data_IF_639152097399
#
_entry.id   IF_639152097399
#
_cell.length_a   1.000
_cell.length_b   1.000
_cell.length_c   1.000
_cell.angle_alpha   90.00
_cell.angle_beta   90.00
_cell.angle_gamma   90.00
#
_symmetry.space_group_name_H-M   'P 1'
#
loop_
_entity.id
_entity.type
_entity.pdbx_description
1 polymer ?
#
# COMPACT_ATOMS: atom_id res chain seq x y z
N UNK A 1 -64.64 17.92 21.61
CA UNK A 1 -64.78 16.55 21.18
C UNK A 1 -64.13 16.90 19.86
N UNK A 2 -64.74 17.85 19.04
CA UNK A 2 -63.79 17.58 17.22
C UNK A 2 -62.50 18.57 17.07
N UNK A 3 -62.27 19.46 18.20
CA UNK A 3 -60.80 20.12 17.94
C UNK A 3 -59.70 18.93 18.66
N UNK A 4 -60.30 18.37 20.10
CA UNK A 4 -59.01 17.18 20.28
C UNK A 4 -58.75 15.95 18.83
N UNK A 5 -59.35 15.79 18.59
CA UNK A 5 -59.39 15.27 16.96
C UNK A 5 -58.45 15.80 16.15
N UNK A 6 -59.00 16.93 15.87
CA UNK A 6 -58.23 17.80 15.25
C UNK A 6 -56.24 18.14 15.33
N UNK A 7 -56.34 18.19 16.81
CA UNK A 7 -54.81 18.25 16.97
C UNK A 7 -54.35 17.13 17.52
N UNK A 8 -54.89 15.91 17.44
CA UNK A 8 -54.26 14.70 17.24
C UNK A 8 -53.57 14.11 15.99
N UNK A 9 -54.12 14.39 14.76
CA UNK A 9 -54.26 14.23 13.68
C UNK A 9 -53.06 14.87 12.98
N UNK A 10 -52.52 16.12 13.72
CA UNK A 10 -51.77 17.13 13.40
C UNK A 10 -50.42 16.68 13.73
N UNK A 11 -50.67 16.72 14.91
CA UNK A 11 -49.13 15.87 16.04
C UNK A 11 -48.64 14.85 15.04
N UNK A 12 -49.52 13.86 14.68
CA UNK A 12 -49.12 12.34 14.28
C UNK A 12 -48.65 12.81 12.88
N UNK A 13 -49.22 13.45 11.77
CA UNK A 13 -48.49 14.21 10.63
C UNK A 13 -47.10 14.65 10.29
N UNK A 14 -47.19 15.49 11.92
CA UNK A 14 -45.54 16.06 12.72
C UNK A 14 -44.87 14.62 12.26
N UNK A 15 -45.17 13.65 13.13
CA UNK A 15 -43.97 12.81 13.83
C UNK A 15 -43.38 11.80 12.53
N UNK A 16 -44.94 11.72 11.65
CA UNK A 16 -44.45 10.95 10.32
C UNK A 16 -43.72 11.52 9.30
N UNK A 17 -43.45 13.14 9.71
CA UNK A 17 -42.82 13.78 8.61
C UNK A 17 -41.46 13.56 9.23
N UNK A 18 -40.93 13.52 10.69
CA UNK A 18 -39.79 13.95 11.36
C UNK A 18 -38.92 12.03 11.20
N UNK A 19 -39.58 11.48 11.34
CA UNK A 19 -39.48 9.55 10.91
C UNK A 19 -38.76 9.56 9.68
N UNK A 20 -39.74 10.16 8.75
CA UNK A 20 -39.58 10.40 6.74
C UNK A 20 -38.24 11.10 6.67
N UNK A 21 -37.93 11.96 7.23
CA UNK A 21 -36.67 13.16 7.78
C UNK A 21 -35.41 12.05 8.16
N UNK A 22 -35.67 11.33 9.25
CA UNK A 22 -35.03 10.81 10.04
C UNK A 22 -33.53 9.48 8.84
N UNK A 23 -35.01 8.70 8.28
CA UNK A 23 -34.69 7.90 7.18
C UNK A 23 -33.88 8.27 6.49
N UNK A 24 -34.36 9.29 5.78
CA UNK A 24 -33.29 10.11 4.43
C UNK A 24 -32.08 10.35 4.85
N UNK A 25 -32.20 10.69 6.42
CA UNK A 25 -30.61 11.53 6.94
C UNK A 25 -29.99 10.18 7.36
N UNK A 26 -30.31 9.10 7.55
CA UNK A 26 -29.90 7.63 7.92
C UNK A 26 -29.43 7.26 6.55
N UNK A 27 -30.28 6.86 5.14
CA UNK A 27 -30.06 6.52 3.99
C UNK A 27 -28.51 7.66 3.20
N UNK A 28 -28.68 8.68 3.26
CA UNK A 28 -27.18 9.67 3.42
C UNK A 28 -26.12 9.17 3.47
N UNK A 29 -26.42 8.93 4.99
CA UNK A 29 -25.07 8.52 6.29
C UNK A 29 -24.24 6.88 5.72
N UNK A 30 -25.71 6.10 5.50
CA UNK A 30 -25.43 5.13 4.87
C UNK A 30 -24.16 4.82 3.50
N UNK A 31 -24.86 5.71 2.59
CA UNK A 31 -24.10 5.70 1.33
C UNK A 31 -22.77 6.58 1.42
N UNK A 32 -23.20 7.77 2.28
CA UNK A 32 -21.27 8.03 2.16
C UNK A 32 -20.32 7.18 2.88
N UNK A 33 -21.22 5.86 3.54
CA UNK A 33 -20.44 5.17 4.16
C UNK A 33 -19.79 3.82 3.50
N UNK A 34 -20.59 3.77 2.80
CA UNK A 34 -20.82 2.41 1.83
C UNK A 34 -19.22 3.10 0.40
N UNK A 35 -19.75 4.39 0.03
CA UNK A 35 -18.85 5.01 -0.82
C UNK A 35 -17.13 5.09 -0.14
N UNK A 36 -17.28 5.50 1.04
CA UNK A 36 -15.70 5.61 1.27
C UNK A 36 -15.50 4.11 2.36
N UNK A 37 -16.12 2.75 2.36
CA UNK A 37 -15.84 1.46 1.90
C UNK A 37 -15.70 1.00 0.46
N UNK A 38 -16.11 1.41 -0.66
CA UNK A 38 -15.64 0.95 -1.47
C UNK A 38 -14.19 1.30 -2.24
N UNK A 39 -13.93 2.80 -1.94
CA UNK A 39 -12.60 3.64 -2.14
C UNK A 39 -11.38 2.87 -1.22
N UNK A 40 -11.79 2.51 0.06
CA UNK A 40 -10.88 1.93 0.49
C UNK A 40 -10.34 0.64 0.52
N UNK A 41 -11.15 -0.06 -0.49
CA UNK A 41 -10.99 -1.37 -0.74
C UNK A 41 -10.48 -1.27 -2.06
N UNK A 42 -10.68 -0.47 -3.00
CA UNK A 42 -10.08 0.14 -4.03
C UNK A 42 -8.68 -0.15 -4.19
N UNK A 43 -8.53 0.99 -3.05
CA UNK A 43 -7.12 1.63 -2.51
C UNK A 43 -6.46 0.06 -2.24
N UNK A 44 -6.75 -0.47 -1.65
CA UNK A 44 -6.22 -1.76 -1.08
C UNK A 44 -5.79 -2.69 -1.87
N UNK A 45 -6.55 -3.13 -2.47
CA UNK A 45 -6.59 -3.84 -3.94
C UNK A 45 -5.32 -3.35 -4.82
N UNK A 46 -5.02 -1.89 -5.22
CA UNK A 46 -4.18 -1.46 -5.88
C UNK A 46 -3.02 -1.92 -5.70
N UNK A 47 -2.75 -1.98 -3.92
CA UNK A 47 -1.33 -2.41 -2.98
C UNK A 47 -1.12 -3.01 -3.53
N UNK A 48 -1.99 -4.13 -2.87
CA UNK A 48 -1.66 -5.74 -3.02
C UNK A 48 -1.23 -5.79 -4.81
N UNK A 49 -1.99 -5.71 -5.72
CA UNK A 49 -1.65 -5.93 -7.00
C UNK A 49 -0.03 -5.66 -7.48
N UNK A 50 0.14 -3.98 -7.04
CA UNK A 50 1.54 -3.49 -7.04
C UNK A 50 2.91 -3.98 -6.56
N UNK A 51 2.68 -4.41 -5.41
CA UNK A 51 3.33 -5.64 -4.17
C UNK A 51 3.46 -6.58 -5.30
N UNK A 52 2.95 -7.39 -5.63
CA UNK A 52 2.62 -8.19 -6.39
C UNK A 52 3.15 -8.51 -7.45
N UNK A 53 3.62 -6.87 -8.53
CA UNK A 53 4.04 -6.92 -9.40
C UNK A 53 5.57 -6.80 -9.41
N UNK A 54 5.87 -5.72 -8.12
CA UNK A 54 7.72 -5.58 -8.15
C UNK A 54 8.06 -7.01 -7.14
N UNK A 55 7.21 -7.98 -6.25
CA UNK A 55 8.09 -9.47 -6.34
C UNK A 55 8.38 -9.96 -7.68
N UNK A 56 7.13 -9.95 -8.54
CA UNK A 56 7.32 -10.93 -9.90
C UNK A 56 8.34 -10.32 -11.08
N UNK A 57 8.84 -8.88 -10.65
CA UNK A 57 9.70 -8.32 -10.98
C UNK A 57 11.13 -9.14 -10.71
N UNK A 58 11.33 -9.36 -9.05
CA UNK A 58 12.70 -9.55 -8.99
C UNK A 58 12.43 -10.97 -8.92
N UNK A 59 11.50 -11.87 -9.00
CA UNK A 59 11.65 -12.83 -9.89
C UNK A 59 11.67 -13.53 -11.09
N UNK A 60 11.23 -12.78 -11.87
CA UNK A 60 12.06 -13.08 -13.45
C UNK A 60 13.53 -12.31 -13.66
N UNK A 61 13.65 -11.31 -12.81
CA UNK A 61 15.22 -10.95 -12.83
C UNK A 61 16.40 -12.25 -12.52
N UNK A 62 15.74 -13.19 -11.66
CA UNK A 62 16.67 -14.02 -10.68
C UNK A 62 16.79 -15.49 -11.80
N UNK A 63 15.59 -15.51 -12.69
CA UNK A 63 15.73 -16.88 -13.85
C UNK A 63 16.78 -15.54 -14.76
N UNK A 64 16.64 -14.79 -15.63
CA UNK A 64 17.51 -14.02 -16.68
C UNK A 64 18.91 -14.14 -16.20
N UNK A 65 19.50 -13.95 -14.43
CA UNK A 65 20.80 -14.02 -14.28
C UNK A 65 21.23 -15.47 -14.50
N UNK A 66 20.42 -16.11 -14.13
CA UNK A 66 21.02 -18.03 -14.34
C UNK A 66 21.59 -17.80 -15.52
N UNK A 67 20.78 -17.22 -16.57
CA UNK A 67 21.09 -17.76 -17.81
C UNK A 67 22.31 -16.96 -18.52
N UNK A 68 22.92 -15.65 -17.96
CA UNK A 68 23.98 -14.62 -18.21
C UNK A 68 25.15 -14.73 -17.56
N UNK A 69 25.90 -16.07 -17.52
CA UNK A 69 26.58 -16.19 -16.51
C UNK A 69 27.95 -15.09 -16.89
N UNK A 70 27.98 -13.75 -16.18
CA UNK A 70 29.42 -12.85 -16.11
C UNK A 70 30.08 -13.59 -15.30
N UNK A 71 31.25 -13.71 -15.03
CA UNK A 71 32.02 -14.05 -13.29
C UNK A 71 32.68 -13.10 -13.55
N UNK A 72 32.41 -11.73 -13.43
CA UNK A 72 32.86 -10.49 -13.09
C UNK A 72 32.43 -9.95 -11.84
N UNK A 73 31.35 -10.24 -11.01
CA UNK A 73 30.86 -9.91 -10.15
C UNK A 73 30.86 -10.66 -8.50
N UNK A 74 31.93 -10.24 -7.81
CA UNK A 74 32.13 -11.12 -6.55
C UNK A 74 30.73 -10.81 -5.30
N UNK A 75 29.90 -10.07 -5.41
CA UNK A 75 29.14 -10.25 -4.75
C UNK A 75 27.48 -10.88 -5.03
N UNK A 76 27.88 -11.65 -6.31
CA UNK A 76 26.83 -12.27 -6.99
C UNK A 76 27.18 -13.95 -6.41
N UNK A 77 28.50 -14.54 -5.77
CA UNK A 77 28.93 -14.94 -5.44
C UNK A 77 28.60 -15.52 -4.28
N UNK A 78 28.44 -14.62 -3.58
CA UNK A 78 28.26 -15.02 -1.85
C UNK A 78 26.65 -15.15 -1.85
N UNK A 79 25.90 -14.13 -2.48
CA UNK A 79 24.75 -14.34 -2.55
C UNK A 79 23.94 -15.78 -2.88
N UNK A 80 25.04 -16.87 -3.53
CA UNK A 80 24.38 -17.72 -4.24
C UNK A 80 24.72 -19.03 -3.02
N UNK A 81 26.18 -18.63 -2.35
CA UNK A 81 26.34 -19.84 -1.17
C UNK A 81 25.13 -19.41 -0.26
N UNK A 82 24.36 -18.40 -0.09
CA UNK A 82 23.63 -18.36 1.30
C UNK A 82 22.23 -18.50 0.95
N UNK A 83 21.69 -19.25 -0.51
CA UNK A 83 20.74 -19.44 -0.98
C UNK A 83 19.94 -18.12 -1.09
N UNK A 84 20.18 -16.60 -1.31
CA UNK A 84 19.59 -15.20 -1.24
C UNK A 84 18.97 -15.34 -2.77
N UNK A 85 17.68 -14.43 -2.81
CA UNK A 85 17.82 -14.08 -4.19
C UNK A 85 18.33 -13.10 -4.85
N UNK A 86 18.60 -13.64 -6.04
CA UNK A 86 19.72 -12.55 -7.37
C UNK A 86 18.79 -11.46 -7.56
N UNK A 87 19.03 -10.27 -6.79
CA UNK A 87 18.27 -9.12 -7.76
C UNK A 87 18.45 -8.62 -8.25
N UNK A 88 18.15 -8.05 -9.44
CA UNK A 88 18.57 -7.08 -10.85
C UNK A 88 18.29 -5.58 -10.13
N UNK A 89 19.38 -5.16 -9.32
CA UNK A 89 18.59 -3.90 -8.64
C UNK A 89 18.79 -2.41 -10.07
N UNK A 90 18.92 -2.94 -11.57
CA UNK A 90 18.88 -2.09 -12.39
C UNK A 90 17.50 -1.84 -12.91
N UNK A 91 16.47 -2.96 -12.58
CA UNK A 91 15.01 -2.76 -12.98
C UNK A 91 14.59 -1.81 -12.21
N UNK A 92 14.69 -2.22 -10.69
CA UNK A 92 14.39 -1.60 -9.39
C UNK A 92 14.39 0.20 -10.02
N UNK A 93 15.58 0.54 -10.10
CA UNK A 93 16.63 1.66 -10.65
C UNK A 93 15.67 2.44 -11.74
N UNK A 94 15.30 1.86 -12.72
CA UNK A 94 14.91 2.13 -14.14
C UNK A 94 13.34 2.75 -13.53
N UNK A 95 12.56 2.23 -12.60
CA UNK A 95 10.95 2.17 -12.05
C UNK A 95 11.43 3.46 -11.32
N UNK A 96 12.18 3.26 -9.97
CA UNK A 96 12.60 4.61 -8.99
C UNK A 96 13.87 4.46 -8.86
N UNK A 97 13.97 5.80 -9.03
CA UNK A 97 15.55 6.62 -8.99
C UNK A 97 15.91 6.25 -7.62
N UNK A 98 15.39 6.71 -6.44
CA UNK A 98 15.63 6.55 -4.88
C UNK A 98 15.66 4.72 -4.53
N UNK A 99 15.26 3.60 -5.24
CA UNK A 99 15.77 2.63 -5.20
C UNK A 99 17.18 2.59 -4.51
N UNK A 100 17.63 1.73 -3.45
CA UNK A 100 18.74 1.45 -3.32
C UNK A 100 18.75 0.20 -2.25
N UNK A 101 18.04 -0.90 -1.93
CA UNK A 101 17.98 -2.34 -1.67
C UNK A 101 17.09 -2.86 -1.54
N UNK A 102 17.04 -4.16 -1.22
CA UNK A 102 15.79 -5.12 -1.45
C UNK A 102 16.14 -5.94 -0.24
N UNK A 103 14.70 -5.96 0.46
CA UNK A 103 14.86 -6.96 1.94
C UNK A 103 14.20 -7.92 1.78
N UNK A 104 14.61 -8.91 1.83
CA UNK A 104 14.60 -10.20 1.57
C UNK A 104 14.49 -11.30 3.12
N UNK A 105 13.52 -11.80 3.51
CA UNK A 105 13.35 -12.38 5.26
C UNK A 105 13.13 -13.77 4.34
N UNK A 106 13.87 -14.63 4.57
CA UNK A 106 13.76 -15.94 4.52
C UNK A 106 12.62 -17.07 5.46
N UNK A 107 11.65 -17.74 4.67
CA UNK A 107 10.54 -18.35 5.07
C UNK A 107 9.39 -17.49 5.47
N UNK A 108 9.65 -16.54 4.57
CA UNK A 108 7.88 -15.39 5.33
C UNK A 108 7.60 -14.36 3.65
N UNK A 109 6.87 -14.06 3.56
CA UNK A 109 6.10 -13.19 2.93
C UNK A 109 7.04 -11.91 2.55
N UNK A 110 8.06 -12.09 3.08
CA UNK A 110 9.05 -10.05 3.34
C UNK A 110 9.72 -10.32 2.26
N UNK A 111 9.43 -9.49 0.98
CA UNK A 111 9.97 -9.62 -0.21
C UNK A 111 9.51 -8.24 -0.83
N UNK A 112 10.55 -6.89 -0.75
CA UNK A 112 9.79 -5.74 -0.78
C UNK A 112 11.53 -4.87 -1.91
N UNK A 113 11.23 -4.07 -2.35
CA UNK A 113 12.12 -2.88 -3.06
C UNK A 113 12.36 -1.56 -1.82
N UNK A 114 13.36 -1.71 -1.30
CA UNK A 114 13.73 -0.25 -0.25
C UNK A 114 13.93 0.68 -0.86
N UNK A 115 13.85 1.92 -0.47
CA UNK A 115 13.84 3.18 -1.29
C UNK A 115 14.36 4.69 -0.11
N UNK A 116 15.40 5.14 -0.22
CA UNK A 116 15.83 6.43 0.34
C UNK A 116 15.53 7.50 -0.02
N UNK A 117 15.47 8.70 0.09
CA UNK A 117 15.28 9.84 -0.14
C UNK A 117 15.40 10.76 1.40
N UNK A 118 13.68 11.18 2.07
CA UNK A 118 13.92 11.42 2.93
C UNK A 118 13.17 11.11 3.99
N UNK A 119 12.60 11.09 5.64
CA UNK A 119 12.27 10.81 6.52
C UNK A 119 10.97 11.49 6.36
N UNK A 120 10.05 10.99 5.08
CA UNK A 120 9.02 12.12 5.51
C UNK A 120 7.83 11.14 3.90
N UNK A 121 8.69 11.13 2.55
CA UNK A 121 7.98 11.17 1.39
C UNK A 121 7.39 9.95 1.47
N UNK A 122 8.02 8.86 1.67
CA UNK A 122 7.57 7.27 1.54
C UNK A 122 6.57 7.29 2.91
N UNK A 123 6.65 7.79 3.89
CA UNK A 123 5.28 7.63 4.43
C UNK A 123 3.74 7.29 4.06
N UNK A 124 3.80 8.18 3.41
CA UNK A 124 2.27 8.12 2.56
C UNK A 124 2.08 8.11 0.90
N UNK A 125 3.81 7.34 0.40
CA UNK A 125 3.86 7.08 -0.93
C UNK A 125 4.44 5.91 -1.36
N UNK A 126 3.48 5.15 -2.11
CA UNK A 126 4.29 4.02 -3.12
C UNK A 126 5.34 3.89 -3.23
N UNK A 127 5.87 2.95 -4.20
CA UNK A 127 7.11 2.34 -4.61
C UNK A 127 7.64 3.52 -5.82
N UNK A 128 6.12 3.78 -6.40
CA UNK A 128 6.28 4.47 -7.76
C UNK A 128 6.08 5.98 -7.38
N UNK A 129 5.97 6.42 -6.26
CA UNK A 129 5.95 7.75 -5.83
C UNK A 129 4.37 7.83 -5.92
N UNK A 130 3.84 7.61 -5.98
CA UNK A 130 2.08 7.99 -5.79
C UNK A 130 1.37 7.98 -4.44
N UNK A 131 0.35 8.88 -4.58
CA UNK A 131 0.09 8.43 -3.32
C UNK A 131 -0.88 7.35 -2.41
N UNK A 132 0.09 7.12 -1.42
CA UNK A 132 -0.64 5.80 -0.61
C UNK A 132 -0.81 5.77 1.20
N UNK A 133 -1.81 5.38 1.68
CA UNK A 133 -2.16 5.40 3.09
C UNK A 133 -0.60 4.91 3.43
N UNK A 134 -0.56 3.69 3.53
CA UNK A 134 0.31 2.87 3.95
C UNK A 134 2.17 3.10 3.69
N UNK A 135 2.30 3.84 3.16
CA UNK A 135 3.55 4.33 2.32
C UNK A 135 4.40 2.84 1.82
N UNK A 136 5.60 3.05 1.97
CA UNK A 136 6.56 2.03 1.56
C UNK A 136 7.41 2.11 2.32
N UNK A 137 8.69 0.81 2.39
CA UNK A 137 10.02 0.81 2.82
C UNK A 137 11.25 1.11 2.89
N UNK A 138 11.35 2.42 3.66
CA UNK A 138 12.77 3.07 3.36
C UNK A 138 13.70 3.51 4.30
N UNK A 139 14.53 3.59 3.86
CA UNK A 139 15.99 3.56 4.68
C UNK A 139 15.87 4.90 5.18
N UNK A 140 16.46 5.35 6.17
CA UNK A 140 16.49 6.65 6.91
C UNK A 140 17.47 7.29 6.02
N UNK A 141 17.32 8.95 5.98
CA UNK A 141 17.62 9.46 5.13
C UNK A 141 19.86 9.39 5.46
N UNK A 142 19.56 8.97 7.30
CA UNK A 142 21.35 9.39 7.18
C UNK A 142 22.11 8.09 7.81
N UNK A 143 20.85 7.16 7.49
CA UNK A 143 21.94 5.42 6.92
C UNK A 143 22.45 5.33 5.80
N UNK A 144 23.52 4.41 5.43
CA UNK A 144 23.93 3.69 4.68
C UNK A 144 23.91 2.44 4.38
N UNK A 145 23.35 1.76 3.43
CA UNK A 145 23.51 0.62 3.01
C UNK A 145 24.75 -0.63 3.58
N UNK A 146 25.44 -0.12 3.87
CA UNK A 146 27.00 -0.63 4.31
C UNK A 146 26.95 -0.33 6.09
N UNK A 147 26.17 0.26 6.48
CA UNK A 147 26.26 0.20 8.08
C UNK A 147 25.81 -1.10 8.94
N UNK A 148 26.16 -1.28 9.98
CA UNK A 148 26.23 -2.22 10.48
C UNK A 148 24.62 -2.74 10.99
N UNK A 149 24.18 -1.45 11.00
CA UNK A 149 22.99 -1.55 11.82
C UNK A 149 21.47 -0.29 10.98
N UNK A 150 20.90 -0.87 9.72
CA UNK A 150 19.72 -0.20 9.33
C UNK A 150 18.84 0.05 10.10
N UNK A 151 18.07 1.49 10.29
CA UNK A 151 17.29 1.80 10.24
C UNK A 151 15.98 2.11 8.84
N UNK A 152 14.71 0.94 8.96
CA UNK A 152 14.02 1.21 8.21
C UNK A 152 12.44 1.82 8.39
#
# INVERSE_FOLDING_TARGET
>A
MISERQSMKHNKKKQDFLLLFIGILCLIVFVICAVFLLRYYDDYRREKSMDEELRELGRQTQTEAMEENDPGNADTAEAKEQGLPQINASVYREKNADYVAYLYIPDTEIEYPVVQRDNIYYLNHNFYGEKNAHGTIFLDENCSTEDPVLLL
#
